data_IF_592594118604
#
_entry.id   IF_592594118604
#
_cell.length_a   1.000
_cell.length_b   1.000
_cell.length_c   1.000
_cell.angle_alpha   90.00
_cell.angle_beta   90.00
_cell.angle_gamma   90.00
#
_symmetry.space_group_name_H-M   'P 1'
#
loop_
_entity.id
_entity.type
_entity.pdbx_description
1 polymer ?
#
# COMPACT_ATOMS: atom_id res chain seq x y z
N UNK A 1 -12.90 21.73 6.10
CA UNK A 1 -12.75 22.86 4.90
C UNK A 1 -11.40 22.45 3.83
N UNK A 2 -12.30 21.60 2.86
CA UNK A 2 -11.30 21.24 1.94
C UNK A 2 -10.96 22.31 0.68
N UNK A 3 -11.24 23.45 0.99
CA UNK A 3 -10.30 24.51 0.33
C UNK A 3 -9.74 24.91 0.61
N UNK A 4 -9.18 24.86 2.10
CA UNK A 4 -8.77 26.26 2.57
C UNK A 4 -7.32 26.94 2.12
N UNK A 5 -6.72 26.13 0.64
CA UNK A 5 -5.29 26.83 0.23
C UNK A 5 -6.22 27.63 -0.67
N UNK A 6 -7.34 28.18 -0.76
CA UNK A 6 -8.26 29.18 -1.15
C UNK A 6 -8.90 30.29 -0.86
N UNK A 7 -8.79 30.00 0.76
CA UNK A 7 -9.33 31.14 1.18
C UNK A 7 -8.14 31.74 2.38
N UNK A 8 -8.30 32.99 3.17
CA UNK A 8 -7.30 33.88 3.60
C UNK A 8 -7.59 33.15 4.93
N UNK A 9 -6.19 33.87 5.47
CA UNK A 9 -5.76 32.68 7.18
C UNK A 9 -6.40 32.93 7.93
N UNK A 10 -7.32 34.38 8.12
CA UNK A 10 -8.41 34.64 9.11
C UNK A 10 -9.62 34.04 9.19
N UNK A 11 -10.35 33.46 7.94
CA UNK A 11 -10.79 33.09 7.47
C UNK A 11 -10.73 31.46 8.13
N UNK A 12 -9.30 30.88 7.56
CA UNK A 12 -9.34 29.65 8.03
C UNK A 12 -9.21 29.50 9.83
N UNK A 13 -8.94 30.48 10.32
CA UNK A 13 -8.61 30.35 11.95
C UNK A 13 -9.93 30.38 12.67
N UNK A 14 -10.83 30.91 12.05
CA UNK A 14 -12.38 31.64 12.37
C UNK A 14 -13.17 30.21 12.14
N UNK A 15 -13.12 29.49 11.05
CA UNK A 15 -13.35 28.36 10.80
C UNK A 15 -13.26 27.02 11.84
N UNK A 16 -11.76 26.85 11.86
CA UNK A 16 -11.45 26.25 13.14
C UNK A 16 -11.70 26.81 14.48
N UNK A 17 -11.72 27.84 15.09
CA UNK A 17 -11.91 28.13 16.09
C UNK A 17 -10.71 28.61 16.98
N UNK A 18 -9.68 28.71 16.44
CA UNK A 18 -7.94 28.78 16.88
C UNK A 18 -7.62 30.03 16.87
N UNK A 19 -6.89 30.07 18.16
CA UNK A 19 -6.52 31.78 18.35
C UNK A 19 -5.08 31.75 17.40
N UNK A 20 -4.21 32.44 16.91
CA UNK A 20 -3.48 32.46 16.04
C UNK A 20 -2.35 32.52 16.58
N UNK A 21 -1.92 33.32 17.50
CA UNK A 21 -0.51 33.52 18.59
C UNK A 21 -0.80 32.75 19.67
N UNK A 22 -2.22 31.91 20.71
CA UNK A 22 -2.19 31.18 21.24
C UNK A 22 -2.40 29.53 21.11
N UNK A 23 -2.88 29.36 19.65
CA UNK A 23 -3.51 27.69 19.27
C UNK A 23 -4.30 27.88 20.10
N UNK A 24 -4.77 26.36 19.60
CA UNK A 24 -6.09 25.51 20.76
C UNK A 24 -5.58 25.40 21.71
N UNK A 25 -6.79 24.80 22.87
CA UNK A 25 -6.93 24.99 23.88
C UNK A 25 -6.79 22.91 24.09
N UNK A 26 -6.41 22.56 25.00
CA UNK A 26 -6.63 20.78 25.62
C UNK A 26 -7.83 20.50 25.23
N UNK A 27 -8.87 21.70 25.98
CA UNK A 27 -10.29 21.07 25.54
C UNK A 27 -11.21 20.80 24.44
N UNK A 28 -10.75 21.90 23.28
CA UNK A 28 -10.67 22.01 22.01
C UNK A 28 -9.88 20.99 20.80
N UNK A 29 -8.96 20.84 21.53
CA UNK A 29 -7.93 19.33 20.64
C UNK A 29 -8.75 17.97 21.50
N UNK A 30 -9.48 17.95 22.36
CA UNK A 30 -10.23 16.77 22.81
C UNK A 30 -11.70 16.56 22.20
N UNK A 31 -12.63 18.03 21.96
CA UNK A 31 -13.24 18.19 20.75
C UNK A 31 -13.26 17.42 19.35
N UNK A 32 -12.07 17.79 19.28
CA UNK A 32 -11.30 17.63 17.77
C UNK A 32 -11.27 16.49 17.40
N UNK A 33 -10.28 15.79 18.20
CA UNK A 33 -10.30 14.14 18.50
C UNK A 33 -11.39 13.31 18.40
N UNK A 34 -12.33 13.71 19.61
CA UNK A 34 -13.73 13.00 19.55
C UNK A 34 -14.40 13.73 18.54
N UNK A 35 -14.32 14.58 17.36
CA UNK A 35 -15.13 14.93 15.89
C UNK A 35 -14.13 14.19 14.88
N UNK A 36 -13.06 14.26 14.67
CA UNK A 36 -12.49 13.91 13.72
C UNK A 36 -11.13 12.35 13.84
N UNK A 37 -11.18 12.36 14.72
CA UNK A 37 -10.33 11.31 15.27
C UNK A 37 -8.95 11.54 15.73
N UNK A 38 -7.97 10.56 15.57
CA UNK A 38 -6.71 11.15 15.69
C UNK A 38 -5.69 10.93 14.47
N UNK A 39 -5.01 11.77 14.22
CA UNK A 39 -4.12 12.22 12.39
C UNK A 39 -3.41 10.68 12.52
N UNK A 40 -3.91 9.92 11.96
CA UNK A 40 -3.16 9.07 11.84
C UNK A 40 -4.13 8.06 10.77
N UNK A 41 -2.65 7.50 9.77
CA UNK A 41 -3.03 6.83 8.90
C UNK A 41 -3.58 5.74 9.49
N UNK A 42 -5.00 5.23 9.53
CA UNK A 42 -5.49 3.39 9.35
C UNK A 42 -4.44 2.30 8.90
N UNK A 43 -3.60 1.84 10.30
CA UNK A 43 -2.50 0.78 9.73
C UNK A 43 -3.33 -0.07 8.89
N UNK A 44 -2.63 -0.80 7.36
CA UNK A 44 -3.20 -2.10 6.53
C UNK A 44 -2.46 -2.88 6.96
N UNK A 45 -3.51 -4.07 7.25
CA UNK A 45 -3.32 -5.25 7.68
C UNK A 45 -1.70 -5.45 6.88
N UNK A 46 -0.89 -6.02 7.43
CA UNK A 46 0.15 -6.38 6.42
C UNK A 46 -0.19 -7.80 6.08
N UNK A 47 0.30 -7.67 4.99
CA UNK A 47 0.28 -8.98 4.05
C UNK A 47 1.84 -10.16 4.67
N UNK A 48 1.15 -10.98 4.94
CA UNK A 48 2.08 -12.15 5.47
C UNK A 48 2.96 -12.51 4.27
N UNK A 49 3.92 -13.02 5.06
CA UNK A 49 5.44 -12.99 4.04
C UNK A 49 4.94 -14.72 2.96
N UNK A 50 4.41 -15.48 3.63
CA UNK A 50 4.26 -16.58 3.02
C UNK A 50 3.16 -16.26 1.53
N UNK A 51 1.96 -15.04 1.73
CA UNK A 51 1.54 -14.73 0.84
C UNK A 51 1.83 -13.92 -0.60
N UNK A 52 3.37 -13.07 -0.31
CA UNK A 52 3.90 -12.69 -0.70
C UNK A 52 5.01 -13.71 -1.76
N UNK A 53 5.60 -15.11 -0.72
CA UNK A 53 6.04 -15.82 -2.36
C UNK A 53 4.94 -16.69 -3.00
N UNK A 54 3.48 -16.71 -2.34
CA UNK A 54 2.80 -17.67 -3.21
C UNK A 54 2.50 -16.80 -4.86
N UNK A 55 2.61 -15.05 -4.38
CA UNK A 55 2.29 -14.13 -5.28
C UNK A 55 3.67 -14.10 -6.24
N UNK A 56 4.86 -14.36 -6.00
CA UNK A 56 6.07 -14.70 -6.92
C UNK A 56 5.79 -16.26 -7.65
N UNK A 57 5.55 -16.98 -7.01
CA UNK A 57 4.84 -17.76 -8.55
C UNK A 57 3.88 -18.24 -9.15
N UNK A 58 3.47 -17.19 -9.24
CA UNK A 58 1.95 -17.03 -10.35
C UNK A 58 2.42 -16.33 -11.90
N UNK A 59 3.79 -15.65 -11.47
CA UNK A 59 4.73 -15.49 -12.95
C UNK A 59 4.70 -16.28 -13.60
N UNK A 60 4.60 -16.03 -15.23
CA UNK A 60 4.84 -16.80 -16.33
C UNK A 60 6.36 -17.55 -16.46
N UNK A 61 7.05 -16.59 -15.92
CA UNK A 61 8.15 -16.84 -16.19
C UNK A 61 8.52 -17.92 -15.01
N UNK A 62 8.38 -18.73 -13.62
CA UNK A 62 8.48 -19.26 -12.97
C UNK A 62 7.33 -20.52 -13.41
N UNK A 63 6.28 -20.15 -14.06
CA UNK A 63 5.76 -21.62 -14.64
C UNK A 63 6.45 -22.49 -15.28
N UNK A 64 6.82 -21.52 -16.46
CA UNK A 64 7.80 -22.04 -17.74
C UNK A 64 9.02 -23.34 -16.93
N UNK A 65 9.26 -22.47 -15.71
CA UNK A 65 10.56 -23.11 -15.08
C UNK A 65 10.30 -24.21 -14.54
N UNK A 66 8.79 -24.34 -13.78
CA UNK A 66 8.31 -25.27 -12.74
C UNK A 66 8.48 -27.28 -13.96
N UNK A 67 7.60 -25.98 -15.15
CA UNK A 67 7.61 -27.13 -16.35
C UNK A 67 9.21 -27.73 -16.74
N UNK A 68 9.95 -26.58 -16.93
CA UNK A 68 11.22 -27.46 -17.20
C UNK A 68 11.60 -28.45 -16.15
N UNK A 69 11.86 -27.92 -14.87
CA UNK A 69 12.07 -28.75 -13.68
C UNK A 69 11.37 -30.46 -13.74
N UNK A 70 10.03 -30.44 -14.18
CA UNK A 70 9.30 -31.56 -14.52
C UNK A 70 10.01 -32.03 -15.66
N UNK A 71 10.11 -31.82 -16.33
CA UNK A 71 10.47 -32.06 -17.75
C UNK A 71 12.31 -33.14 -17.45
N UNK A 72 13.15 -32.46 -16.88
CA UNK A 72 14.36 -33.07 -16.03
C UNK A 72 14.46 -34.01 -15.86
N UNK A 73 13.36 -33.74 -14.32
CA UNK A 73 13.15 -34.74 -13.53
C UNK A 73 12.42 -35.96 -14.11
N UNK A 74 11.46 -36.52 -15.12
CA UNK A 74 11.30 -37.29 -16.28
C UNK A 74 12.05 -37.60 -16.94
N UNK A 75 13.30 -36.91 -17.71
CA UNK A 75 14.41 -37.36 -18.46
C UNK A 75 15.77 -38.03 -17.23
N UNK A 76 15.98 -37.65 -16.34
CA UNK A 76 16.44 -37.73 -15.42
C UNK A 76 16.33 -39.28 -14.79
N UNK A 77 14.97 -39.43 -14.33
CA UNK A 77 14.00 -40.79 -13.92
C UNK A 77 14.39 -41.76 -14.99
N UNK A 78 14.84 -41.46 -16.48
CA UNK A 78 14.91 -42.63 -17.46
C UNK A 78 16.09 -42.88 -17.95
N UNK A 79 17.02 -41.99 -17.79
CA UNK A 79 18.80 -42.06 -18.31
C UNK A 79 19.52 -42.35 -16.98
N UNK A 80 18.66 -42.18 -16.35
CA UNK A 80 19.69 -42.29 -14.74
C UNK A 80 20.69 -41.62 -14.55
N UNK A 81 21.22 -40.69 -14.58
CA UNK A 81 22.14 -39.89 -14.38
C UNK A 81 22.22 -39.10 -13.01
N UNK A 82 23.06 -38.99 -12.69
CA UNK A 82 23.48 -39.16 -11.16
C UNK A 82 22.80 -37.75 -10.86
N UNK A 83 22.83 -37.78 -9.51
CA UNK A 83 22.23 -36.22 -8.75
C UNK A 83 23.02 -34.70 -8.77
N UNK A 84 24.34 -34.60 -9.83
CA UNK A 84 24.94 -33.66 -9.99
C UNK A 84 23.97 -32.72 -11.75
N UNK A 85 24.05 -33.75 -12.31
CA UNK A 85 23.47 -33.42 -13.24
C UNK A 85 21.46 -32.17 -12.84
N UNK A 86 20.94 -33.41 -12.58
CA UNK A 86 19.63 -33.12 -11.82
C UNK A 86 19.60 -31.40 -11.01
N UNK A 87 20.76 -31.02 -10.54
CA UNK A 87 20.66 -30.19 -9.38
C UNK A 87 21.13 -28.51 -10.43
N UNK A 88 21.94 -28.74 -11.50
CA UNK A 88 22.13 -27.51 -12.49
C UNK A 88 21.05 -26.84 -13.31
N UNK A 89 19.78 -27.32 -13.66
CA UNK A 89 18.59 -26.86 -14.49
C UNK A 89 18.13 -25.90 -12.64
N UNK A 90 17.42 -26.60 -11.79
CA UNK A 90 17.17 -25.87 -10.46
C UNK A 90 17.93 -24.55 -10.39
N UNK A 91 19.35 -24.70 -10.40
CA UNK A 91 20.63 -23.79 -9.98
C UNK A 91 20.28 -22.58 -10.74
N UNK A 92 20.22 -22.91 -12.18
CA UNK A 92 20.39 -21.60 -13.06
C UNK A 92 18.77 -20.92 -13.13
N UNK A 93 18.06 -21.73 -12.93
CA UNK A 93 16.45 -20.96 -12.42
C UNK A 93 16.21 -19.54 -11.58
N UNK A 94 17.28 -20.22 -10.36
CA UNK A 94 17.35 -19.86 -9.52
C UNK A 94 18.11 -18.32 -9.53
N UNK A 95 19.55 -18.51 -10.05
CA UNK A 95 20.08 -17.31 -10.50
C UNK A 95 19.89 -16.10 -11.61
N UNK A 96 18.78 -16.80 -12.21
CA UNK A 96 17.88 -16.02 -13.40
C UNK A 96 16.51 -15.37 -12.58
N UNK A 97 16.02 -16.08 -11.45
CA UNK A 97 14.90 -15.02 -10.48
C UNK A 97 15.64 -14.51 -9.34
N UNK A 98 17.06 -14.68 -8.96
CA UNK A 98 17.84 -13.56 -8.46
C UNK A 98 18.01 -12.23 -9.06
N UNK A 99 19.07 -12.49 -10.38
CA UNK A 99 19.32 -11.54 -11.00
C UNK A 99 17.86 -10.76 -11.81
N UNK A 100 17.13 -11.58 -11.79
CA UNK A 100 15.60 -10.65 -12.26
C UNK A 100 15.04 -10.01 -10.37
N UNK A 101 15.37 -10.43 -9.42
CA UNK A 101 14.65 -9.67 -8.43
C UNK A 101 15.17 -8.69 -7.92
N UNK A 102 16.08 -8.39 -8.28
CA UNK A 102 17.06 -7.33 -8.16
C UNK A 102 16.71 -5.91 -8.87
N UNK A 103 15.29 -5.69 -8.49
CA UNK A 103 15.07 -3.98 -9.45
C UNK A 103 13.28 -3.98 -9.17
N UNK A 104 12.46 -4.20 -8.48
CA UNK A 104 11.09 -3.36 -8.04
C UNK A 104 10.62 -4.25 -6.98
N UNK A 105 10.31 -3.85 -5.73
CA UNK A 105 9.20 -4.16 -4.74
C UNK A 105 9.47 -3.28 -3.26
N UNK A 106 10.71 -2.21 -3.53
CA UNK A 106 10.10 -0.65 -2.66
C UNK A 106 8.91 -0.40 -3.83
N UNK A 107 7.90 -0.69 -3.68
CA UNK A 107 6.46 -0.11 -3.73
C UNK A 107 6.53 0.96 -2.73
N UNK A 108 6.98 1.85 -3.56
CA UNK A 108 6.90 4.04 -2.58
C UNK A 108 4.87 3.43 -2.53
N UNK A 109 4.82 3.44 -1.50
CA UNK A 109 3.17 2.90 -1.17
C UNK A 109 2.68 4.45 -1.88
N UNK A 110 1.79 3.96 -3.05
CA UNK A 110 1.11 5.14 -3.83
C UNK A 110 -0.10 5.46 -2.62
N UNK A 111 0.21 7.10 -2.95
CA UNK A 111 -0.61 7.90 -1.80
C UNK A 111 -1.85 7.92 -3.00
N UNK A 112 -3.24 7.10 -2.97
CA UNK A 112 -4.09 7.09 -3.20
C UNK A 112 -5.16 5.94 -2.60
N UNK A 113 -5.07 6.80 -1.49
CA UNK A 113 -6.01 6.48 -0.24
C UNK A 113 -7.43 6.67 -1.07
N UNK A 114 -8.50 5.87 -0.80
CA UNK A 114 -9.85 5.57 -1.31
C UNK A 114 -10.22 7.56 -1.47
N UNK A 115 -10.15 8.10 -2.08
CA UNK A 115 -11.17 9.01 -2.30
C UNK A 115 -13.06 9.03 -2.06
N UNK A 116 -12.97 9.28 -0.66
CA UNK A 116 -14.21 9.18 0.24
C UNK A 116 -15.06 10.17 -0.57
N UNK A 117 -15.52 10.66 -1.65
CA UNK A 117 -15.87 11.30 -2.24
C UNK A 117 -17.60 10.95 -2.01
N UNK A 118 -17.87 11.06 -0.05
CA UNK A 118 -19.34 10.67 -0.33
C UNK A 118 -20.31 11.28 0.56
N UNK A 119 -19.73 11.83 1.89
CA UNK A 119 -20.02 12.69 2.55
C UNK A 119 -20.50 13.92 2.97
N UNK A 120 -21.03 14.59 1.92
CA UNK A 120 -21.28 16.22 1.71
C UNK A 120 -22.75 16.20 2.88
N UNK A 121 -22.01 17.12 3.93
CA UNK A 121 -22.66 17.62 4.70
C UNK A 121 -23.13 18.87 4.11
N UNK A 122 -24.73 18.94 4.42
CA UNK A 122 -25.93 19.78 3.85
C UNK A 122 -24.99 21.44 4.09
N UNK A 123 -24.77 22.47 3.05
CA UNK A 123 -24.33 23.83 3.94
C UNK A 123 -25.33 24.56 4.85
N UNK A 124 -24.64 24.88 6.13
CA UNK A 124 -25.76 25.21 6.59
C UNK A 124 -26.70 26.50 5.89
N UNK A 125 -27.86 26.16 6.19
CA UNK A 125 -28.89 27.23 5.88
C UNK A 125 -28.93 28.56 6.12
N UNK A 126 -28.57 29.39 4.59
CA UNK A 126 -28.94 30.50 4.89
C UNK A 126 -30.18 31.02 4.89
N UNK A 127 -30.77 30.86 6.44
CA UNK A 127 -32.12 31.35 7.14
C UNK A 127 -31.87 32.81 7.84
N UNK A 128 -31.59 33.71 6.76
CA UNK A 128 -32.21 34.83 6.67
C UNK A 128 -31.94 35.88 7.86
N UNK A 129 -31.73 37.16 7.11
CA UNK A 129 -32.54 38.26 7.44
C UNK A 129 -31.65 39.71 6.76
N UNK A 130 -32.72 40.41 5.93
CA UNK A 130 -32.36 41.77 5.33
C UNK A 130 -33.22 41.92 3.88
#
# INVERSE_FOLDING_TARGET
>A
MNNSHAVDVAQVAAYLSVDLDAGLSDSDVFKARSRYGRNELAPEEGTPLWKLILKQFDDLLVKILLAAAVADFIIAMSDGDGILGALVEPCVIILILIANGEGRGCGTPNQEGPQNRGGYLPAPSTAGSG
#
